data_IF_930847926711
#
_entry.id   IF_930847926711
#
_cell.length_a   1.000
_cell.length_b   1.000
_cell.length_c   1.000
_cell.angle_alpha   90.00
_cell.angle_beta   90.00
_cell.angle_gamma   90.00
#
_symmetry.space_group_name_H-M   'P 1'
#
loop_
_entity.id
_entity.type
_entity.pdbx_description
1 polymer ?
#
# COMPACT_ATOMS: atom_id res chain seq x y z
N UNK A 1 17.93 20.81 -6.47
CA UNK A 1 16.89 19.37 -6.49
C UNK A 1 16.12 19.66 -8.00
N UNK A 2 16.33 19.06 -9.11
CA UNK A 2 15.04 18.84 -9.60
C UNK A 2 13.60 18.03 -9.21
N UNK A 3 12.68 18.84 -9.42
CA UNK A 3 11.41 19.05 -8.95
C UNK A 3 11.10 17.59 -9.40
N UNK A 4 10.00 17.06 -8.55
CA UNK A 4 9.61 15.47 -8.79
C UNK A 4 8.13 15.13 -9.09
N UNK A 5 7.42 16.29 -9.10
CA UNK A 5 6.49 16.95 -9.86
C UNK A 5 5.98 17.28 -11.13
N UNK A 6 4.84 17.03 -11.85
CA UNK A 6 5.21 18.13 -13.25
C UNK A 6 5.60 19.94 -13.10
N UNK A 7 6.11 19.98 -14.07
CA UNK A 7 6.39 21.55 -14.05
C UNK A 7 5.25 22.58 -13.85
N UNK A 8 5.28 24.00 -12.49
CA UNK A 8 4.44 24.37 -12.60
C UNK A 8 3.27 23.94 -11.65
N UNK A 9 3.17 22.54 -11.23
CA UNK A 9 2.25 21.85 -10.14
C UNK A 9 2.97 22.00 -8.69
N UNK A 10 1.65 21.99 -7.73
CA UNK A 10 2.33 22.02 -6.73
C UNK A 10 2.89 20.60 -6.10
N UNK A 11 3.97 20.64 -4.98
CA UNK A 11 4.70 19.72 -5.37
C UNK A 11 4.55 19.07 -3.71
N UNK A 12 3.65 19.33 -3.08
CA UNK A 12 3.50 19.21 -1.50
C UNK A 12 2.33 19.71 -1.19
N UNK A 13 1.96 18.80 -0.22
CA UNK A 13 0.93 18.38 1.20
C UNK A 13 1.07 18.45 2.46
N UNK A 14 1.19 19.22 3.31
CA UNK A 14 2.50 19.52 4.60
C UNK A 14 3.62 19.22 4.38
N UNK A 15 3.69 17.86 5.07
CA UNK A 15 4.97 17.12 4.55
C UNK A 15 5.63 16.07 4.24
N UNK A 16 3.96 16.08 2.57
CA UNK A 16 4.47 14.78 1.42
C UNK A 16 4.76 15.72 0.93
N UNK A 17 6.22 14.93 0.24
CA UNK A 17 5.75 15.63 -1.76
C UNK A 17 5.33 14.38 -2.05
N UNK A 18 4.61 14.85 -3.14
CA UNK A 18 3.52 14.67 -4.11
C UNK A 18 4.09 14.32 -5.64
N UNK A 19 4.89 13.49 -6.15
CA UNK A 19 5.61 13.35 -7.21
C UNK A 19 4.61 12.79 -8.32
N UNK A 20 5.35 13.24 -9.59
CA UNK A 20 4.02 12.74 -10.53
C UNK A 20 4.61 11.37 -11.12
N UNK A 21 3.04 10.59 -10.86
CA UNK A 21 1.74 10.68 -11.61
C UNK A 21 0.89 11.23 -11.16
N UNK A 22 1.05 11.36 -9.66
CA UNK A 22 0.38 11.78 -8.64
C UNK A 22 0.26 13.49 -8.74
N UNK A 23 -0.44 14.64 -8.33
CA UNK A 23 -1.24 16.03 -8.45
C UNK A 23 -1.92 16.46 -7.71
N UNK A 24 -2.40 17.11 -7.40
CA UNK A 24 -3.29 18.00 -6.76
C UNK A 24 -3.64 19.77 -7.59
N UNK A 25 -4.94 19.64 -7.22
CA UNK A 25 -5.38 20.96 -7.67
C UNK A 25 -6.29 20.90 -8.97
N UNK A 26 -5.34 20.38 -9.89
CA UNK A 26 -5.28 20.74 -11.40
C UNK A 26 -5.53 19.69 -12.53
N UNK A 27 -6.21 19.19 -13.14
CA UNK A 27 -6.22 18.04 -14.29
C UNK A 27 -4.42 17.84 -15.16
N UNK A 28 -3.90 18.92 -15.15
CA UNK A 28 -3.10 19.38 -16.02
C UNK A 28 -1.89 18.59 -14.75
N UNK A 29 -2.07 18.36 -13.83
CA UNK A 29 -0.67 18.26 -12.36
C UNK A 29 -0.87 16.76 -12.30
N UNK A 30 -1.53 15.62 -12.41
CA UNK A 30 -1.64 14.49 -12.34
C UNK A 30 -2.12 13.76 -13.59
N UNK A 31 -1.73 12.39 -13.72
CA UNK A 31 -2.22 11.13 -14.28
C UNK A 31 -3.75 11.43 -14.26
N UNK A 32 -4.58 10.64 -15.26
CA UNK A 32 -5.97 10.38 -14.80
C UNK A 32 -5.88 9.04 -13.52
N UNK A 33 -6.89 9.17 -12.84
CA UNK A 33 -7.07 8.56 -11.75
C UNK A 33 -6.05 8.19 -10.17
N UNK A 34 -4.83 9.29 -10.78
CA UNK A 34 -4.09 9.93 -9.73
C UNK A 34 -3.90 11.59 -9.10
N UNK A 35 -5.43 11.70 -9.28
CA UNK A 35 -5.55 13.07 -8.01
C UNK A 35 -5.82 12.66 -6.96
N UNK A 36 -4.87 13.90 -6.12
CA UNK A 36 -5.01 13.77 -4.58
C UNK A 36 -5.47 14.65 -4.42
N UNK A 37 -6.26 14.92 -3.08
CA UNK A 37 -6.72 16.28 -2.40
C UNK A 37 -5.86 16.51 -1.02
N UNK A 38 -5.38 17.94 -1.16
CA UNK A 38 -4.69 18.34 0.56
C UNK A 38 -5.98 18.98 0.91
N UNK A 39 -6.21 18.54 1.72
CA UNK A 39 -7.02 18.78 2.94
C UNK A 39 -6.62 19.86 4.01
N UNK A 40 -5.94 21.07 3.88
CA UNK A 40 -6.39 22.61 4.66
C UNK A 40 -7.16 22.86 5.70
N UNK A 41 -8.15 21.98 6.52
CA UNK A 41 -8.74 22.14 6.98
C UNK A 41 -7.85 21.50 8.50
N UNK A 42 -7.16 21.19 7.92
CA UNK A 42 -6.27 20.17 9.15
C UNK A 42 -5.04 21.04 9.04
N UNK A 43 -4.58 20.95 10.37
CA UNK A 43 -3.02 21.86 10.64
C UNK A 43 -2.11 20.66 11.46
N UNK A 44 -0.88 20.05 10.56
CA UNK A 44 -0.46 20.80 9.52
C UNK A 44 -1.71 20.09 8.05
N UNK A 45 -1.79 20.64 6.99
CA UNK A 45 -2.34 20.37 5.94
C UNK A 45 -2.41 18.31 5.56
N UNK A 46 -3.43 17.64 5.74
CA UNK A 46 -3.34 16.17 5.10
C UNK A 46 -4.08 15.89 3.71
N UNK A 47 -3.14 14.46 3.27
CA UNK A 47 -3.02 14.13 1.58
C UNK A 47 -4.15 12.82 1.50
N UNK A 48 -4.86 13.07 0.89
CA UNK A 48 -6.24 12.04 0.68
C UNK A 48 -5.94 11.64 -0.55
N UNK A 49 -6.33 10.48 -1.41
CA UNK A 49 -6.76 9.62 -2.02
C UNK A 49 -8.09 10.29 -2.83
N UNK A 50 -7.92 10.99 -3.86
CA UNK A 50 -9.40 11.85 -4.33
C UNK A 50 -10.08 12.68 -3.70
N UNK A 51 -11.56 12.57 -3.47
CA UNK A 51 -12.23 13.28 -3.23
C UNK A 51 -12.67 12.63 -1.42
N UNK A 52 -11.90 11.73 -1.13
CA UNK A 52 -11.75 11.17 0.23
C UNK A 52 -12.14 10.88 1.26
N UNK A 53 -11.82 9.74 1.87
CA UNK A 53 -11.80 9.28 2.92
C UNK A 53 -10.59 7.99 3.23
N UNK A 54 -9.76 8.53 2.60
CA UNK A 54 -8.68 7.54 2.79
C UNK A 54 -6.88 8.67 2.94
N UNK A 55 -6.58 8.42 4.03
CA UNK A 55 -5.62 9.51 4.12
C UNK A 55 -4.11 8.75 3.69
N UNK A 56 -3.53 9.96 2.93
CA UNK A 56 -2.38 9.32 3.00
C UNK A 56 -1.04 9.94 3.60
N UNK A 57 -0.35 8.88 4.60
CA UNK A 57 0.81 8.79 5.43
C UNK A 57 1.80 9.16 4.62
N UNK A 58 2.16 8.25 3.42
CA UNK A 58 3.53 8.75 2.81
C UNK A 58 3.48 8.06 1.69
N UNK A 59 4.23 8.64 0.13
CA UNK A 59 4.29 7.82 -0.86
C UNK A 59 5.88 7.56 -1.47
N UNK A 60 6.27 6.57 -1.53
CA UNK A 60 7.89 6.11 -1.90
C UNK A 60 7.67 5.85 -3.06
N UNK A 61 7.81 6.77 -4.00
CA UNK A 61 8.10 6.28 -5.35
C UNK A 61 9.69 5.20 -5.56
N UNK A 62 10.64 5.12 -5.02
CA UNK A 62 11.38 3.85 -4.96
C UNK A 62 11.24 2.29 -4.81
N UNK A 63 9.92 2.50 -4.31
CA UNK A 63 9.22 1.10 -3.67
C UNK A 63 7.90 1.07 -4.50
N UNK A 64 7.47 1.76 -5.43
CA UNK A 64 6.29 2.40 -5.96
C UNK A 64 4.50 1.55 -5.13
N UNK A 65 5.17 2.47 -3.99
CA UNK A 65 4.30 2.11 -2.49
C UNK A 65 3.56 3.67 -1.93
N UNK A 66 2.48 3.38 -1.60
CA UNK A 66 1.86 4.35 -0.47
C UNK A 66 1.31 3.61 0.48
N UNK A 67 1.42 4.64 1.66
CA UNK A 67 1.23 3.69 3.24
C UNK A 67 -0.28 5.13 3.31
N UNK A 68 -1.24 4.31 3.37
CA UNK A 68 -2.74 5.16 4.02
C UNK A 68 -2.80 4.54 5.24
N UNK A 69 -4.33 5.16 5.95
CA UNK A 69 -4.68 4.67 7.12
C UNK A 69 -5.71 3.86 6.13
N UNK A 70 -5.98 2.57 7.32
CA UNK A 70 -7.20 1.62 7.22
C UNK A 70 -7.87 1.71 8.46
N UNK A 71 -9.06 1.79 8.35
CA UNK A 71 -10.31 0.91 9.37
C UNK A 71 -10.24 -0.21 9.55
N UNK A 72 -10.63 -0.64 11.14
CA UNK A 72 -10.52 -2.16 11.54
C UNK A 72 -11.99 -2.32 12.02
N UNK A 73 -12.58 -3.47 11.45
CA UNK A 73 -13.54 -4.19 12.02
C UNK A 73 -13.20 -4.21 13.72
N UNK A 74 -14.44 -4.60 14.42
CA UNK A 74 -14.49 -4.65 15.96
C UNK A 74 -15.69 -5.10 16.11
N UNK A 75 -15.77 -6.33 17.47
CA UNK A 75 -16.86 -6.61 17.87
C UNK A 75 -16.68 -6.79 18.96
N UNK A 76 -17.57 -6.38 20.16
CA UNK A 76 -17.14 -5.55 21.65
C UNK A 76 -18.39 -6.33 22.17
N UNK A 77 -18.34 -7.03 23.75
CA UNK A 77 -19.29 -7.75 24.29
C UNK A 77 -19.18 -6.91 25.52
N UNK A 78 -20.34 -6.54 26.61
CA UNK A 78 -20.37 -6.47 28.17
C UNK A 78 -20.42 -8.04 29.02
N UNK A 79 -20.03 -8.18 30.08
CA UNK A 79 -19.73 -9.17 30.99
C UNK A 79 -21.07 -10.09 30.87
N UNK A 80 -22.39 -9.87 30.57
CA UNK A 80 -23.13 -10.99 29.97
C UNK A 80 -23.76 -11.48 28.72
N UNK A 81 -22.75 -10.76 28.05
CA UNK A 81 -22.54 -11.28 26.35
C UNK A 81 -23.37 -10.64 25.34
N UNK A 82 -23.97 -9.37 25.93
CA UNK A 82 -24.87 -7.93 24.84
C UNK A 82 -23.30 -7.48 24.12
N UNK A 83 -24.11 -7.59 22.93
CA UNK A 83 -23.08 -7.29 21.90
C UNK A 83 -23.08 -5.50 22.44
N UNK A 84 -22.33 -4.76 22.66
CA UNK A 84 -22.15 -3.19 23.09
C UNK A 84 -21.64 -2.30 21.58
N UNK A 85 -20.60 -3.22 20.67
CA UNK A 85 -20.24 -2.36 20.35
C UNK A 85 -20.14 -3.83 18.54
N UNK A 86 -20.38 -3.16 17.30
CA UNK A 86 -19.94 -4.33 16.23
C UNK A 86 -19.37 -2.98 14.86
N UNK A 87 -18.88 -3.04 14.22
CA UNK A 87 -17.99 -2.35 13.50
C UNK A 87 -17.63 -3.55 12.17
N UNK A 88 -18.46 -2.88 10.76
CA UNK A 88 -17.67 -3.66 9.65
C UNK A 88 -16.38 -2.76 9.17
N UNK A 89 -15.53 -3.32 8.19
CA UNK A 89 -14.27 -2.28 7.70
C UNK A 89 -14.51 -2.73 6.66
N UNK A 90 -14.32 -1.82 5.51
CA UNK A 90 -13.97 -2.19 3.78
C UNK A 90 -13.55 -1.20 3.53
N UNK A 91 -12.43 -1.28 2.20
CA UNK A 91 -11.99 -0.26 1.17
C UNK A 91 -12.04 -0.80 -0.22
N UNK A 92 -12.46 0.39 -0.69
CA UNK A 92 -13.00 -0.36 -2.43
C UNK A 92 -11.77 0.41 -3.30
N UNK A 93 -10.95 0.11 -4.09
CA UNK A 93 -10.26 0.81 -5.03
C UNK A 93 -9.94 -0.10 -6.53
N UNK A 94 -11.39 -0.23 -6.25
CA UNK A 94 -11.71 -0.77 -8.18
C UNK A 94 -11.45 -0.18 -8.89
N UNK A 95 -12.00 1.33 -9.02
CA UNK A 95 -12.07 2.01 -10.44
C UNK A 95 -10.44 3.12 -9.64
N UNK A 96 -9.33 2.94 -9.31
CA UNK A 96 -8.90 3.67 -8.58
C UNK A 96 -6.76 2.69 -9.12
N UNK A 97 -5.81 3.54 -9.38
CA UNK A 97 -5.05 2.90 -9.86
C UNK A 97 -3.97 1.76 -8.88
N UNK A 98 -4.72 1.61 -7.83
CA UNK A 98 -3.93 1.14 -6.54
C UNK A 98 -4.56 -0.08 -6.27
N UNK A 99 -3.59 -0.98 -5.76
CA UNK A 99 -3.98 -2.51 -5.14
C UNK A 99 -3.57 -2.31 -3.84
N UNK A 100 -3.71 -3.63 -2.86
CA UNK A 100 -3.24 -3.75 -1.63
C UNK A 100 -1.80 -4.36 -1.80
N UNK A 101 -0.83 -4.20 -1.44
CA UNK A 101 0.47 -4.77 -1.68
C UNK A 101 0.34 -6.32 -0.70
N UNK A 102 0.51 -7.40 -1.61
CA UNK A 102 0.36 -8.84 -0.97
C UNK A 102 1.76 -9.51 -0.34
N UNK A 103 2.54 -8.24 -0.38
CA UNK A 103 4.06 -8.91 0.21
C UNK A 103 4.11 -8.26 1.78
N UNK A 104 3.58 -6.87 1.91
CA UNK A 104 3.63 -6.16 2.41
C UNK A 104 2.61 -6.14 3.87
N UNK A 105 0.90 -6.17 3.14
CA UNK A 105 0.08 -6.34 3.94
C UNK A 105 -0.68 -8.03 4.56
N UNK A 106 -0.93 -8.12 5.91
CA UNK A 106 -1.55 -9.03 6.45
C UNK A 106 -2.65 -8.83 6.68
N UNK A 107 -3.90 -9.46 6.76
CA UNK A 107 -5.00 -9.55 7.16
C UNK A 107 -4.71 -10.04 9.08
N UNK A 108 -4.97 -9.52 9.93
CA UNK A 108 -5.00 -9.62 10.87
C UNK A 108 -6.28 -9.80 12.04
N UNK A 109 -6.26 -10.64 12.88
CA UNK A 109 -7.40 -11.21 13.92
C UNK A 109 -6.67 -11.06 15.38
N UNK A 110 -7.58 -10.25 16.11
CA UNK A 110 -6.78 -10.15 17.63
C UNK A 110 -8.14 -10.57 18.77
N UNK A 111 -8.14 -11.91 18.92
CA UNK A 111 -9.17 -11.78 20.09
C UNK A 111 -9.06 -13.44 20.59
N UNK A 112 -10.02 -13.86 21.13
CA UNK A 112 -10.93 -15.10 21.74
C UNK A 112 -11.73 -15.18 21.89
N UNK A 113 -12.56 -16.46 21.43
CA UNK A 113 -13.80 -16.52 21.05
C UNK A 113 -14.35 -15.94 20.07
N UNK A 114 -13.29 -15.85 18.58
CA UNK A 114 -13.41 -15.03 17.55
C UNK A 114 -13.43 -15.89 16.17
N UNK A 115 -14.26 -15.30 15.43
CA UNK A 115 -13.99 -15.56 14.21
C UNK A 115 -14.05 -14.29 13.21
N UNK A 116 -13.42 -14.27 11.97
CA UNK A 116 -13.29 -13.23 11.29
C UNK A 116 -12.83 -13.32 9.69
N UNK A 117 -13.18 -12.69 9.07
CA UNK A 117 -13.69 -13.24 7.35
C UNK A 117 -12.90 -12.06 6.76
N UNK A 118 -12.23 -11.63 5.78
CA UNK A 118 -11.87 -10.76 4.59
C UNK A 118 -12.18 -11.34 3.91
N UNK A 119 -13.17 -10.92 2.47
CA UNK A 119 -13.21 -10.93 1.68
C UNK A 119 -13.37 -9.83 0.37
N UNK A 120 -12.45 -10.82 -0.77
CA UNK A 120 -12.66 -9.37 -1.69
C UNK A 120 -14.17 -9.18 -2.76
N UNK A 121 -14.19 -8.18 -3.36
CA UNK A 121 -15.35 -7.85 -4.06
C UNK A 121 -15.72 -8.98 -5.37
N UNK A 122 -17.06 -8.29 -6.15
CA UNK A 122 -17.02 -9.82 -6.87
C UNK A 122 -16.56 -9.11 -8.54
N UNK A 123 -15.93 -10.49 -8.83
CA UNK A 123 -14.82 -10.76 -9.96
C UNK A 123 -13.46 -11.49 -9.79
N UNK A 124 -12.89 -11.44 -8.03
CA UNK A 124 -12.18 -12.73 -7.76
C UNK A 124 -12.23 -12.78 -6.45
N UNK A 125 -12.90 -14.39 -6.96
CA UNK A 125 -13.60 -15.05 -5.42
C UNK A 125 -12.58 -15.62 -4.08
N UNK A 126 -11.81 -14.27 -3.77
CA UNK A 126 -11.01 -14.57 -2.34
C UNK A 126 -11.92 -14.65 -1.12
N UNK A 127 -11.41 -15.56 -0.18
CA UNK A 127 -12.11 -15.46 0.68
C UNK A 127 -11.28 -15.86 2.00
N UNK A 128 -10.46 -14.99 2.87
CA UNK A 128 -9.53 -15.34 4.23
C UNK A 128 -9.89 -15.64 4.98
N UNK A 129 -9.57 -15.77 6.43
CA UNK A 129 -10.41 -15.75 7.47
C UNK A 129 -9.57 -16.05 8.78
N UNK A 130 -9.91 -15.91 10.07
CA UNK A 130 -9.19 -16.52 11.19
C UNK A 130 -10.18 -17.00 12.71
N UNK A 131 -10.28 -18.08 12.95
CA UNK A 131 -10.55 -18.90 13.98
C UNK A 131 -9.57 -19.11 14.93
N UNK A 132 -9.73 -18.46 16.07
CA UNK A 132 -9.53 -18.74 17.28
C UNK A 132 -10.25 -18.61 19.01
N UNK A 133 -9.71 -19.53 19.25
CA UNK A 133 -10.28 -20.44 21.00
C UNK A 133 -9.40 -20.38 21.89
N UNK A 134 -9.56 -19.75 22.89
CA UNK A 134 -8.85 -19.74 24.22
C UNK A 134 -9.42 -20.00 25.48
N UNK A 135 -8.60 -20.58 26.49
CA UNK A 135 -9.28 -21.03 27.79
C UNK A 135 -8.85 -19.89 28.89
N UNK A 136 -7.86 -19.16 28.67
CA UNK A 136 -7.33 -18.38 29.51
C UNK A 136 -6.49 -17.32 28.88
N UNK A 137 -5.99 -16.02 29.71
CA UNK A 137 -5.02 -15.26 29.15
C UNK A 137 -3.95 -15.41 28.84
N UNK A 138 -3.45 -16.63 29.64
CA UNK A 138 -2.28 -17.40 30.38
C UNK A 138 -1.84 -18.39 29.15
N UNK A 139 -2.70 -18.97 28.45
CA UNK A 139 -2.60 -19.72 27.53
C UNK A 139 -2.14 -19.32 25.91
N UNK A 140 -2.48 -18.14 26.11
CA UNK A 140 -1.73 -16.51 24.61
C UNK A 140 -0.32 -16.47 24.43
N UNK A 141 0.45 -16.74 23.40
CA UNK A 141 1.60 -16.69 23.43
C UNK A 141 2.32 -15.25 22.96
N UNK A 142 2.39 -14.61 23.87
CA UNK A 142 2.50 -13.26 23.34
C UNK A 142 3.88 -13.21 22.38
N UNK A 143 4.22 -12.17 21.57
CA UNK A 143 4.35 -12.18 19.83
C UNK A 143 4.38 -13.34 18.93
N UNK A 144 3.06 -13.75 19.31
CA UNK A 144 2.76 -14.83 18.03
C UNK A 144 1.25 -14.31 17.52
N UNK A 145 1.64 -14.66 16.46
CA UNK A 145 0.16 -14.20 16.04
C UNK A 145 -0.22 -15.63 14.26
N UNK A 146 -0.04 -16.41 15.24
CA UNK A 146 -0.17 -18.15 14.61
C UNK A 146 -1.66 -18.77 14.82
N UNK A 147 -2.32 -18.03 16.02
CA UNK A 147 -3.62 -18.99 16.06
C UNK A 147 -4.16 -19.16 17.54
N UNK A 148 -3.36 -18.37 18.32
CA UNK A 148 -3.96 -18.09 19.85
C UNK A 148 -3.95 -16.90 19.86
N UNK A 149 -5.08 -16.16 20.35
CA UNK A 149 -5.10 -14.56 20.45
C UNK A 149 -4.83 -13.62 19.33
N UNK A 150 -4.18 -13.86 18.13
CA UNK A 150 -3.98 -13.66 17.32
C UNK A 150 -3.48 -14.33 16.18
N UNK A 151 -3.76 -14.45 15.05
CA UNK A 151 -3.82 -14.57 13.53
C UNK A 151 -3.70 -13.70 12.63
N UNK A 152 -2.85 -13.81 11.62
CA UNK A 152 -2.67 -13.67 10.22
C UNK A 152 -2.83 -14.44 9.14
N UNK A 153 -3.39 -13.96 7.97
CA UNK A 153 -3.33 -14.29 7.05
C UNK A 153 -2.62 -13.47 5.88
N UNK A 154 -1.91 -13.95 4.50
CA UNK A 154 -1.93 -13.08 3.50
C UNK A 154 -2.93 -12.92 2.37
N UNK A 155 -2.52 -12.02 1.28
CA UNK A 155 -3.56 -11.75 0.78
C UNK A 155 -3.51 -12.22 -1.25
N UNK A 156 -4.21 -12.53 -1.48
CA UNK A 156 -3.49 -12.57 -2.77
C UNK A 156 -3.03 -11.34 -3.46
N UNK A 157 -2.76 -11.76 -4.70
CA UNK A 157 -1.60 -10.54 -5.77
C UNK A 157 -2.88 -10.08 -6.53
N UNK A 158 -3.19 -8.35 -6.85
CA UNK A 158 -4.04 -7.62 -7.38
C UNK A 158 -5.52 -7.55 -6.38
N UNK A 159 -5.46 -7.66 -5.30
CA UNK A 159 -6.11 -7.73 -4.44
C UNK A 159 -6.69 -6.14 -4.54
N UNK A 160 -8.13 -5.60 -5.03
CA UNK A 160 -8.17 -3.88 -4.65
C UNK A 160 -9.48 -3.88 -4.11
N UNK A 161 -9.73 -4.67 -3.45
CA UNK A 161 -11.19 -4.24 -2.54
C UNK A 161 -11.27 -5.55 -1.32
N UNK A 162 -11.31 -5.05 0.00
CA UNK A 162 -12.46 -6.19 0.37
C UNK A 162 -13.61 -5.55 1.43
N UNK A 163 -13.87 -6.88 2.19
CA UNK A 163 -14.68 -6.30 3.05
C UNK A 163 -14.22 -7.30 4.58
N UNK A 164 -14.10 -6.91 5.58
CA UNK A 164 -14.23 -7.59 6.22
C UNK A 164 -15.07 -7.45 7.62
N UNK A 165 -15.19 -8.71 8.47
CA UNK A 165 -16.41 -9.43 9.27
C UNK A 165 -15.92 -9.85 10.49
N UNK A 166 -16.15 -9.48 11.78
CA UNK A 166 -15.73 -9.96 12.88
C UNK A 166 -16.82 -10.44 13.63
N UNK A 167 -16.82 -11.41 14.24
CA UNK A 167 -18.09 -12.00 15.14
C UNK A 167 -17.40 -13.05 16.54
N UNK A 168 -18.19 -13.66 17.01
CA UNK A 168 -18.09 -14.34 18.01
C UNK A 168 -19.02 -15.42 18.77
N UNK A 169 -18.11 -16.82 18.64
CA UNK A 169 -19.27 -17.98 19.01
C UNK A 169 -19.80 -18.02 20.75
N UNK A 170 -19.24 -17.75 21.40
CA UNK A 170 -20.17 -17.64 22.56
C UNK A 170 -20.57 -16.29 23.17
N UNK A 171 -20.32 -15.08 22.40
CA UNK A 171 -20.20 -13.96 22.92
C UNK A 171 -19.21 -13.30 23.94
N UNK A 172 -18.13 -13.32 23.54
CA UNK A 172 -17.35 -13.45 24.60
C UNK A 172 -17.47 -13.99 26.16
N UNK A 173 -18.63 -14.55 26.74
CA UNK A 173 -19.16 -14.59 27.86
C UNK A 173 -18.08 -15.62 28.76
N UNK A 174 -16.76 -16.33 27.97
CA UNK A 174 -16.02 -16.87 28.78
C UNK A 174 -14.74 -16.29 28.85
N UNK A 175 -14.72 -15.10 27.85
CA UNK A 175 -13.33 -14.68 27.88
C UNK A 175 -13.53 -13.04 28.59
N UNK A 176 -14.51 -12.24 28.36
CA UNK A 176 -14.78 -11.25 28.29
C UNK A 176 -13.84 -9.97 28.99
N UNK A 177 -13.78 -11.04 30.73
CA UNK A 177 -12.22 -10.32 31.13
C UNK A 177 -11.05 -10.28 31.15
N UNK A 178 -10.66 -10.58 30.19
CA UNK A 178 -9.17 -10.48 29.37
C UNK A 178 -9.50 -10.19 27.61
N UNK A 179 -10.18 -10.31 27.31
CA UNK A 179 -10.93 -10.19 25.70
C UNK A 179 -11.96 -9.53 25.62
N UNK A 180 -12.58 -8.05 26.27
CA UNK A 180 -13.88 -7.48 25.99
C UNK A 180 -14.51 -7.94 24.35
N UNK A 181 -13.16 -7.26 23.70
CA UNK A 181 -13.46 -6.98 22.55
C UNK A 181 -12.59 -7.95 21.27
N UNK A 182 -12.96 -8.12 20.72
CA UNK A 182 -12.55 -8.69 18.83
C UNK A 182 -12.27 -8.00 17.79
N UNK A 183 -11.14 -8.06 17.35
CA UNK A 183 -10.61 -6.91 15.96
C UNK A 183 -10.21 -7.62 15.21
N UNK A 184 -10.29 -7.12 13.91
CA UNK A 184 -10.26 -7.77 12.88
C UNK A 184 -9.85 -6.75 11.93
N UNK A 185 -8.68 -6.54 10.63
CA UNK A 185 -7.84 -5.33 9.87
C UNK A 185 -7.21 -5.90 8.77
N UNK A 186 -6.48 -5.36 7.94
CA UNK A 186 -5.88 -5.16 6.69
C UNK A 186 -4.47 -3.98 7.17
N UNK A 187 -3.32 -4.54 7.76
CA UNK A 187 -2.14 -3.74 8.16
C UNK A 187 -0.65 -3.76 7.01
N UNK A 188 0.18 -2.91 7.49
CA UNK A 188 1.27 -3.33 7.43
C UNK A 188 2.16 -4.49 8.47
N UNK A 189 2.37 -5.41 7.89
CA UNK A 189 3.15 -6.18 8.60
C UNK A 189 4.26 -5.82 9.07
N UNK A 190 5.17 -5.23 9.01
CA UNK A 190 5.83 -4.40 9.50
C UNK A 190 5.94 -3.71 10.72
N UNK A 191 4.91 -3.04 10.75
CA UNK A 191 4.23 -1.90 12.03
C UNK A 191 3.85 -2.48 12.21
N UNK A 192 2.73 -4.29 12.17
CA UNK A 192 2.02 -4.75 13.81
C UNK A 192 2.57 -6.04 14.01
N UNK A 193 2.84 -6.08 15.77
CA UNK A 193 3.66 -6.91 16.51
C UNK A 193 2.70 -6.94 17.38
N UNK A 194 2.06 -8.57 17.55
CA UNK A 194 1.18 -8.59 18.59
C UNK A 194 1.60 -8.90 19.84
N UNK A 195 0.86 -8.49 20.79
CA UNK A 195 0.67 -8.43 22.00
C UNK A 195 -0.19 -9.06 23.39
N UNK A 196 0.13 -9.80 24.09
CA UNK A 196 -1.24 -10.54 24.70
C UNK A 196 -2.49 -9.12 25.43
N UNK A 197 -1.63 -8.10 25.60
CA UNK A 197 -2.11 -6.64 26.34
C UNK A 197 -3.21 -6.17 25.53
N UNK A 198 -3.08 -6.48 23.79
CA UNK A 198 -3.98 -5.84 22.67
C UNK A 198 -4.92 -6.78 22.96
N UNK A 199 -5.55 -8.08 23.37
CA UNK A 199 -6.42 -8.53 24.02
C UNK A 199 -7.51 -7.20 24.68
N UNK A 200 -7.33 -6.66 25.48
CA UNK A 200 -7.62 -5.56 26.25
C UNK A 200 -7.95 -4.69 26.07
N UNK A 201 -6.79 -3.73 25.61
CA UNK A 201 -6.37 -2.39 25.11
C UNK A 201 -5.71 -2.20 24.23
N UNK A 202 -5.78 -3.20 23.06
CA UNK A 202 -5.61 -2.45 21.45
C UNK A 202 -6.07 -1.59 20.70
N UNK A 203 -7.39 -0.84 21.45
CA UNK A 203 -8.09 0.27 20.96
C UNK A 203 -7.28 1.58 21.48
N UNK A 204 -7.23 1.38 22.76
CA UNK A 204 -6.81 2.70 23.59
C UNK A 204 -5.01 2.52 22.97
N UNK A 205 -4.34 1.73 22.41
CA UNK A 205 -2.47 1.67 21.94
C UNK A 205 -3.15 2.29 20.59
N UNK A 206 -4.07 1.88 19.92
CA UNK A 206 -3.68 2.04 18.29
C UNK A 206 -4.60 3.10 17.96
N UNK A 207 -6.01 3.33 18.39
CA UNK A 207 -7.10 4.30 18.07
C UNK A 207 -8.02 3.28 17.35
N UNK A 208 -8.40 3.83 15.98
CA UNK A 208 -9.31 3.30 14.48
C UNK A 208 -9.03 2.94 13.50
N UNK A 209 -7.59 3.61 13.45
CA UNK A 209 -6.81 3.59 12.11
C UNK A 209 -5.39 2.68 12.07
N UNK A 210 -5.32 2.26 11.62
CA UNK A 210 -3.83 1.33 10.92
C UNK A 210 -3.58 1.43 9.98
N UNK A 211 -2.24 2.03 9.59
CA UNK A 211 -1.50 1.66 8.27
C UNK A 211 -1.29 0.29 7.71
N UNK A 212 -1.73 1.02 6.60
CA UNK A 212 -1.71 -0.44 5.27
C UNK A 212 -0.78 0.44 4.12
N UNK A 213 -0.60 -0.55 3.52
CA UNK A 213 0.12 -0.11 1.86
C UNK A 213 -0.40 -0.56 0.68
N UNK A 214 -0.56 0.08 0.09
CA UNK A 214 -0.59 0.04 -1.57
C UNK A 214 0.27 0.29 -2.58
N UNK A 215 0.30 -0.83 -3.51
CA UNK A 215 0.80 -0.52 -5.17
C UNK A 215 0.33 0.63 -5.64
N UNK A 216 1.27 0.81 -6.71
CA UNK A 216 -0.19 1.69 -7.79
C UNK A 216 1.03 1.21 -9.28
N UNK A 217 0.36 1.14 -10.13
CA UNK A 217 0.52 0.89 -11.46
C UNK A 217 -0.07 1.47 -12.33
N UNK A 218 0.51 1.58 -13.61
CA UNK A 218 -0.70 2.50 -15.09
C UNK A 218 -1.05 1.13 -15.12
N UNK A 219 -2.41 1.28 -14.87
CA UNK A 219 -3.24 0.15 -15.35
C UNK A 219 -3.73 0.55 -16.59
N UNK A 220 -4.06 -0.12 -17.01
CA UNK A 220 -5.07 -0.34 -18.51
C UNK A 220 -4.44 -1.72 -19.78
N UNK A 221 -2.84 -1.40 -19.65
CA UNK A 221 -1.99 -2.09 -20.60
C UNK A 221 -1.28 -3.08 -19.63
N UNK A 222 -0.24 -3.90 -20.51
CA UNK A 222 0.97 -4.33 -20.05
C UNK A 222 2.26 -4.24 -21.10
N UNK A 223 3.14 -3.87 -20.14
CA UNK A 223 4.53 -3.32 -20.94
C UNK A 223 4.58 -3.78 -22.72
N UNK A 224 3.98 -5.00 -22.66
CA UNK A 224 4.49 -5.82 -24.07
C UNK A 224 3.76 -5.69 -24.72
N UNK A 225 2.22 -4.95 -23.89
CA UNK A 225 1.13 -3.98 -25.13
C UNK A 225 1.34 -2.54 -25.11
N UNK A 226 1.59 -2.05 -24.86
CA UNK A 226 2.12 -0.99 -24.53
C UNK A 226 3.07 -0.36 -25.54
N UNK A 227 2.37 0.86 -26.50
CA UNK A 227 3.52 1.24 -27.40
C UNK A 227 3.67 2.90 -27.08
N UNK A 228 4.85 3.00 -27.57
CA UNK A 228 5.43 4.35 -26.89
C UNK A 228 4.56 5.69 -28.30
N UNK A 229 4.40 5.11 -28.74
CA UNK A 229 3.39 5.78 -30.00
C UNK A 229 2.08 6.42 -29.28
N UNK A 230 1.44 5.56 -28.57
CA UNK A 230 0.06 5.81 -28.14
C UNK A 230 0.15 6.80 -26.80
N UNK A 231 -0.73 7.47 -27.18
CA UNK A 231 -0.66 8.89 -26.32
C UNK A 231 -0.87 8.17 -24.25
N UNK A 232 -1.23 6.97 -24.46
CA UNK A 232 -1.62 6.53 -23.22
C UNK A 232 -0.26 5.67 -22.50
N UNK A 233 0.82 5.85 -23.50
CA UNK A 233 2.36 5.64 -22.63
C UNK A 233 2.52 6.59 -21.49
N UNK A 234 2.49 6.14 -20.58
CA UNK A 234 2.97 6.62 -19.47
C UNK A 234 4.84 7.14 -18.81
N UNK A 235 5.85 6.16 -19.31
CA UNK A 235 6.96 6.34 -19.08
C UNK A 235 7.94 6.98 -20.19
N UNK A 236 8.47 8.29 -19.65
CA UNK A 236 9.16 9.64 -20.52
C UNK A 236 10.49 8.81 -20.99
N UNK A 237 11.60 10.30 -21.18
CA UNK A 237 12.39 9.75 -21.94
C UNK A 237 13.65 9.32 -21.36
N UNK A 238 13.77 8.34 -21.85
CA UNK A 238 15.13 7.49 -20.93
C UNK A 238 14.68 6.81 -19.44
N UNK A 239 13.53 5.95 -19.96
CA UNK A 239 12.97 5.37 -18.92
C UNK A 239 12.32 4.27 -19.77
N UNK A 240 12.19 3.16 -19.21
CA UNK A 240 11.73 1.54 -19.53
C UNK A 240 10.45 1.09 -18.63
N UNK A 241 9.50 0.81 -19.51
CA UNK A 241 8.45 0.08 -18.46
C UNK A 241 8.42 -1.14 -18.25
N UNK A 242 8.39 -1.76 -17.08
CA UNK A 242 8.17 -3.27 -16.89
C UNK A 242 6.65 -3.42 -15.81
N UNK A 243 6.46 -4.95 -16.12
CA UNK A 243 4.91 -5.21 -15.06
C UNK A 243 5.29 -5.30 -14.14
N UNK A 244 3.97 -4.69 -13.57
CA UNK A 244 4.10 -4.71 -12.01
C UNK A 244 4.37 -6.22 -11.59
N UNK A 245 4.81 -6.26 -10.29
CA UNK A 245 4.96 -7.42 -9.26
C UNK A 245 3.85 -7.91 -9.02
N UNK A 246 2.54 -6.81 -8.22
CA UNK A 246 1.61 -7.43 -7.65
C UNK A 246 0.23 -7.30 -8.75
N UNK A 247 0.43 -7.75 -9.93
CA UNK A 247 0.27 -8.27 -11.00
C UNK A 247 -0.79 -7.39 -11.87
N UNK A 248 -0.96 -6.08 -12.30
CA UNK A 248 -1.99 -5.14 -12.65
C UNK A 248 -0.97 -4.16 -13.00
N UNK A 249 -1.20 -4.02 -14.97
CA UNK A 249 -0.99 -2.84 -15.19
C UNK A 249 1.05 -3.11 -15.06
N UNK A 250 1.21 -1.43 -15.52
CA UNK A 250 3.01 -1.81 -15.44
C UNK A 250 3.65 -0.53 -15.08
N UNK A 251 4.57 -0.33 -15.00
CA UNK A 251 5.39 0.43 -13.97
C UNK A 251 6.28 1.21 -15.01
N UNK A 252 7.22 2.33 -14.58
CA UNK A 252 8.12 2.93 -15.30
C UNK A 252 9.47 2.97 -14.26
N UNK A 253 10.92 2.60 -15.05
CA UNK A 253 12.18 2.98 -14.20
C UNK A 253 13.01 3.98 -15.09
N UNK A 254 14.01 4.69 -14.72
CA UNK A 254 15.07 5.12 -15.50
C UNK A 254 15.84 4.47 -15.98
N UNK A 255 16.03 4.53 -17.24
CA UNK A 255 17.00 3.34 -18.24
C UNK A 255 18.30 3.61 -17.07
N UNK A 256 19.08 2.45 -17.06
CA UNK A 256 20.41 2.28 -16.77
C UNK A 256 21.53 3.60 -17.08
N UNK A 257 21.82 4.24 -15.93
CA UNK A 257 22.63 5.81 -15.68
C UNK A 257 21.51 6.67 -16.00
N UNK A 258 20.64 6.88 -15.81
CA UNK A 258 19.44 8.00 -15.76
C UNK A 258 18.69 7.68 -14.25
N UNK A 259 18.75 9.36 -13.41
CA UNK A 259 18.10 8.96 -12.34
C UNK A 259 16.78 10.23 -12.36
N UNK A 260 15.92 10.16 -11.30
CA UNK A 260 14.82 10.92 -11.50
C UNK A 260 13.56 10.03 -11.38
N UNK A 261 12.34 10.98 -12.16
CA UNK A 261 11.20 10.36 -11.92
C UNK A 261 10.73 10.13 -13.06
N UNK A 262 10.41 8.82 -13.38
CA UNK A 262 10.54 7.84 -14.95
C UNK A 262 9.25 8.42 -15.59
N UNK A 263 8.14 9.03 -15.04
CA UNK A 263 6.86 9.54 -15.37
C UNK A 263 6.64 10.80 -15.75
N UNK A 264 7.81 11.40 -15.67
CA UNK A 264 7.78 13.06 -16.14
C UNK A 264 8.57 12.84 -17.66
N UNK A 265 8.18 13.62 -18.80
CA UNK A 265 9.17 13.35 -20.10
C UNK A 265 10.42 13.76 -20.30
N UNK A 266 10.76 14.31 -19.47
CA UNK A 266 12.04 14.75 -19.85
C UNK A 266 12.94 14.42 -17.88
N UNK A 267 11.99 13.84 -17.13
CA UNK A 267 12.53 13.41 -15.49
C UNK A 267 13.88 12.40 -15.41
N UNK A 268 13.74 11.70 -16.28
CA UNK A 268 15.16 10.82 -16.41
C UNK A 268 16.53 11.72 -16.88
N UNK A 269 16.95 11.93 -15.82
CA UNK A 269 18.50 12.77 -16.13
C UNK A 269 19.88 11.92 -15.70
N UNK A 270 20.62 11.60 -16.98
CA UNK A 270 21.65 11.33 -17.25
C UNK A 270 22.94 12.26 -15.87
N UNK A 271 23.76 11.10 -15.48
CA UNK A 271 24.93 12.04 -15.09
C UNK A 271 26.04 12.12 -16.31
N UNK A 272 26.37 13.16 -16.15
CA UNK A 272 27.38 13.46 -17.88
C UNK A 272 28.18 12.66 -17.46
N UNK A 273 29.46 12.45 -16.44
CA UNK A 273 29.86 11.43 -15.95
C UNK A 273 30.03 9.93 -15.86
N UNK A 274 28.98 9.34 -16.16
CA UNK A 274 29.09 7.85 -16.41
C UNK A 274 28.73 7.95 -17.60
N UNK A 275 28.29 8.74 -18.71
CA UNK A 275 28.24 9.00 -20.45
C UNK A 275 29.57 8.83 -20.70
N UNK A 276 30.42 9.78 -20.08
CA UNK A 276 31.79 9.88 -20.56
C UNK A 276 32.84 8.59 -20.17
N UNK A 277 32.38 8.05 -18.74
CA UNK A 277 33.07 6.54 -18.53
C UNK A 277 32.89 5.79 -19.61
N UNK A 278 31.33 5.72 -19.89
CA UNK A 278 30.91 4.57 -20.77
C UNK A 278 31.69 5.02 -21.88
N UNK A 279 31.83 6.48 -23.04
CA UNK A 279 32.19 6.49 -23.92
C UNK A 279 33.78 6.60 -24.01
N UNK A 280 34.61 6.77 -23.22
CA UNK A 280 36.19 6.65 -22.81
C UNK A 280 36.53 5.43 -22.85
N UNK A 281 35.49 4.49 -22.39
CA UNK A 281 35.25 2.51 -22.07
C UNK A 281 34.78 2.11 -23.70
N UNK A 282 34.15 3.27 -24.45
CA UNK A 282 33.98 2.41 -25.67
C UNK A 282 35.35 3.03 -27.13
N UNK A 283 35.53 4.00 -26.64
CA UNK A 283 36.60 4.67 -27.21
C UNK A 283 38.26 3.63 -26.95
N UNK A 284 38.28 3.29 -26.11
CA UNK A 284 39.21 1.98 -25.42
C UNK A 284 39.31 1.22 -26.28
N UNK A 285 38.29 0.22 -26.38
CA UNK A 285 37.78 -0.84 -27.28
C UNK A 285 38.03 -0.56 -28.52
N UNK A 286 37.84 0.60 -29.48
CA UNK A 286 38.24 1.09 -30.52
C UNK A 286 39.82 0.76 -30.75
N UNK A 287 40.42 1.35 -29.71
CA UNK A 287 41.56 1.93 -30.10
C UNK A 287 42.20 0.25 -30.35
N UNK A 288 41.88 -0.49 -29.19
CA UNK A 288 42.33 -1.93 -29.11
C UNK A 288 42.05 -2.77 -30.04
N UNK A 289 41.01 -2.56 -30.95
CA UNK A 289 40.15 -3.16 -32.30
C UNK A 289 41.46 -2.52 -33.13
N UNK A 290 42.08 -1.25 -33.29
CA UNK A 290 42.78 -1.01 -34.51
C UNK A 290 44.44 -1.20 -34.10
N UNK A 291 44.62 -1.88 -33.28
CA UNK A 291 46.40 -2.00 -32.37
C UNK A 291 46.20 -3.61 -33.00
N UNK A 292 45.00 -4.39 -33.19
CA UNK A 292 45.28 -5.63 -34.20
C UNK A 292 45.60 -6.12 -34.97
N UNK A 293 45.11 -5.18 -36.11
CA UNK A 293 45.37 -5.32 -37.31
C UNK A 293 46.01 -4.66 -38.44
N UNK A 294 47.75 -4.18 -37.52
CA UNK A 294 48.70 -3.85 -38.13
C UNK A 294 49.95 -5.07 -37.85
#
# INVERSE_FOLDING_TARGET
>A
MASVAKPGCQEKCGNITVPYPFGLDYPDCYRDGYDLTCNHTFNPPKLFISTGNLEILEISPSLTQLRIYGFMGNSCYDRSGSETESWYSWVDLDDLPYTFSDTHNRFTTIGCDTLSEITGSEGRNFTSGCSMACSDKESVINGSCTGIGCCQTSIPKGFKNFNVNVWSYENHTRVWNFNPCSYAFLVDYDWYRFSVEDLSHFYERYGDSLPLVLDWAIENETCETVSRIYPSYACGKNSDCYNSPNGLGYLCNCSQGYQGNPYLEDGCQGNLLDLSSTYMNALQKFDYIYTVVV
#
